data_IF_582062780071
#
_entry.id   IF_582062780071
#
_cell.length_a   1.000
_cell.length_b   1.000
_cell.length_c   1.000
_cell.angle_alpha   90.00
_cell.angle_beta   90.00
_cell.angle_gamma   90.00
#
_symmetry.space_group_name_H-M   'P 1'
#
loop_
_entity.id
_entity.type
_entity.pdbx_description
1 polymer ?
#
# COMPACT_ATOMS: atom_id res chain seq x y z
N UNK A 1 -13.62 10.85 -0.65
CA UNK A 1 -12.74 10.50 0.81
C UNK A 1 -12.95 9.30 1.24
N UNK A 2 -12.12 8.72 1.99
CA UNK A 2 -12.63 7.45 3.24
C UNK A 2 -13.19 8.05 4.02
N UNK A 3 -14.22 7.18 4.86
CA UNK A 3 -14.29 7.44 5.97
C UNK A 3 -13.26 6.93 6.82
N UNK A 4 -13.46 7.31 8.04
CA UNK A 4 -12.25 6.97 9.34
C UNK A 4 -12.30 5.03 9.22
N UNK A 5 -13.67 4.81 9.65
CA UNK A 5 -14.24 2.87 9.26
C UNK A 5 -13.04 2.13 8.30
N UNK A 6 -13.24 2.80 6.86
CA UNK A 6 -12.36 2.48 5.55
C UNK A 6 -11.00 2.68 6.17
N UNK A 7 -10.60 3.70 6.18
CA UNK A 7 -9.09 3.81 6.55
C UNK A 7 -8.35 2.63 7.83
N UNK A 8 -9.09 2.70 8.51
CA UNK A 8 -8.69 1.46 9.42
C UNK A 8 -8.80 0.20 9.18
N UNK A 9 -9.63 -0.18 8.20
CA UNK A 9 -9.91 -1.35 7.97
C UNK A 9 -9.11 -1.83 6.80
N UNK A 10 -8.58 -0.92 5.64
CA UNK A 10 -7.61 -0.77 4.77
C UNK A 10 -6.21 -0.46 4.95
N UNK A 11 -5.69 -0.27 6.22
CA UNK A 11 -4.43 0.24 7.03
C UNK A 11 -4.32 -1.18 7.77
N UNK A 12 -5.42 -1.92 8.46
CA UNK A 12 -5.40 -3.36 9.08
C UNK A 12 -4.80 -4.34 7.81
N UNK A 13 -5.73 -4.42 6.89
CA UNK A 13 -4.92 -5.51 5.89
C UNK A 13 -4.02 -5.20 4.98
N UNK A 14 -3.39 -3.76 5.05
CA UNK A 14 -1.74 -3.98 5.05
C UNK A 14 -0.92 -3.99 6.08
N UNK A 15 -1.17 -4.13 7.04
CA UNK A 15 -0.31 -4.34 8.67
C UNK A 15 -0.25 -6.30 8.62
N UNK A 16 -1.14 -7.21 8.08
CA UNK A 16 -1.29 -8.30 7.79
C UNK A 16 0.05 -8.68 7.62
N UNK A 17 0.43 -9.81 8.76
CA UNK A 17 1.78 -10.25 8.56
C UNK A 17 1.40 -11.74 7.03
N UNK A 18 2.61 -11.37 6.24
CA UNK A 18 3.21 -11.99 4.92
C UNK A 18 4.14 -13.00 5.38
N UNK A 19 4.93 -13.76 4.23
CA UNK A 19 6.14 -14.36 4.33
C UNK A 19 7.62 -13.91 4.74
N UNK A 20 8.15 -14.65 5.87
CA UNK A 20 9.54 -13.65 6.36
C UNK A 20 9.48 -12.94 7.31
N UNK A 21 8.02 -12.94 8.22
CA UNK A 21 7.32 -12.02 9.31
C UNK A 21 7.59 -11.04 8.96
N UNK A 22 7.74 -9.97 7.52
CA UNK A 22 7.40 -8.72 6.63
C UNK A 22 5.93 -9.26 6.67
N UNK A 23 5.04 -7.59 7.14
CA UNK A 23 3.90 -7.64 6.87
C UNK A 23 3.47 -7.29 5.20
N UNK A 24 2.59 -7.46 4.49
CA UNK A 24 1.73 -7.27 3.68
C UNK A 24 2.77 -5.62 3.15
N UNK A 25 2.53 -5.15 3.56
CA UNK A 25 3.23 -3.86 3.39
C UNK A 25 4.72 -3.26 3.31
N UNK A 26 5.46 -4.34 4.40
CA UNK A 26 6.56 -4.06 4.64
C UNK A 26 7.47 -4.81 3.38
N UNK A 27 6.53 -6.27 2.74
CA UNK A 27 7.05 -6.70 1.38
C UNK A 27 7.08 -5.85 -0.01
N UNK A 28 5.75 -5.21 0.64
CA UNK A 28 5.26 -4.05 -0.77
C UNK A 28 6.72 -3.34 -0.84
N UNK A 29 7.00 -2.58 -0.17
CA UNK A 29 7.94 -1.77 0.37
C UNK A 29 9.34 -2.20 -0.15
N UNK A 30 9.77 -3.41 0.22
CA UNK A 30 11.15 -4.28 -0.32
C UNK A 30 10.75 -4.24 -1.76
N UNK A 31 9.69 -4.65 -2.20
CA UNK A 31 9.59 -4.69 -3.55
C UNK A 31 9.53 -3.58 -4.47
N UNK A 32 9.54 -2.47 -3.96
CA UNK A 32 8.95 -1.24 -4.59
C UNK A 32 9.86 -0.14 -4.84
N UNK A 33 10.95 0.01 -3.12
CA UNK A 33 11.65 0.66 -2.81
C UNK A 33 12.80 0.51 -3.30
N UNK A 34 13.00 -1.00 -3.48
CA UNK A 34 14.48 -1.41 -4.24
C UNK A 34 14.52 -1.10 -5.33
N UNK A 35 13.68 -1.05 -6.13
CA UNK A 35 13.57 -0.14 -7.78
C UNK A 35 14.26 0.92 -8.14
N UNK A 36 14.82 1.23 -8.85
CA UNK A 36 15.64 1.97 -10.02
C UNK A 36 14.47 3.63 -9.83
N UNK A 37 14.63 4.78 -9.62
CA UNK A 37 13.98 5.61 -9.58
C UNK A 37 12.13 5.30 -8.96
N UNK A 38 12.95 4.37 -7.98
CA UNK A 38 10.94 4.60 -6.98
C UNK A 38 10.87 5.87 -6.56
N UNK A 39 9.24 5.51 -6.48
CA UNK A 39 8.88 7.41 -6.02
C UNK A 39 8.72 6.40 -4.30
N UNK A 40 9.18 4.93 -4.03
CA UNK A 40 9.07 4.88 -2.46
C UNK A 40 9.94 4.78 -1.50
N UNK A 41 10.08 5.20 -0.73
CA UNK A 41 11.54 4.99 0.45
C UNK A 41 12.38 3.60 -0.10
N UNK A 42 13.88 3.88 0.10
CA UNK A 42 14.39 2.75 0.35
C UNK A 42 14.04 1.66 1.04
N UNK A 43 14.00 0.53 1.43
CA UNK A 43 13.78 0.03 2.90
C UNK A 43 15.36 -0.09 3.25
N UNK A 44 15.36 0.16 4.57
CA UNK A 44 16.08 0.06 5.24
C UNK A 44 16.12 -0.27 6.91
N UNK A 45 17.11 -1.28 7.07
CA UNK A 45 17.20 -1.18 8.70
C UNK A 45 16.90 -2.90 8.48
N UNK A 46 15.69 -3.43 9.68
CA UNK A 46 15.51 -4.70 10.33
C UNK A 46 14.01 -5.31 9.63
N UNK A 47 13.23 -5.94 9.81
CA UNK A 47 12.23 -6.73 9.17
C UNK A 47 11.62 -5.23 10.01
N UNK A 48 11.28 -5.37 11.37
CA UNK A 48 10.29 -4.39 12.02
C UNK A 48 10.32 -2.80 11.46
N UNK A 49 11.45 -2.64 11.16
CA UNK A 49 11.72 -0.96 10.57
C UNK A 49 11.02 -0.91 8.96
N UNK A 50 11.28 -2.12 8.39
CA UNK A 50 10.75 -2.40 7.63
C UNK A 50 9.00 -2.45 7.36
N UNK A 51 9.23 -3.02 8.23
CA UNK A 51 7.48 -3.53 7.81
C UNK A 51 6.50 -1.79 8.50
N UNK A 52 7.33 -1.37 9.40
CA UNK A 52 6.60 0.14 10.31
C UNK A 52 7.11 1.21 9.20
N UNK A 53 7.80 1.10 8.04
CA UNK A 53 8.19 2.23 7.07
C UNK A 53 7.27 1.57 5.88
N UNK A 54 6.57 0.71 5.82
CA UNK A 54 5.70 0.12 4.85
C UNK A 54 4.65 0.60 5.02
N UNK A 55 4.07 0.34 6.03
CA UNK A 55 2.78 0.95 6.96
C UNK A 55 2.84 2.36 7.06
N UNK A 56 3.85 3.34 7.35
CA UNK A 56 3.64 4.99 7.14
C UNK A 56 3.40 5.12 5.50
N UNK A 57 4.05 4.23 4.41
CA UNK A 57 3.91 4.74 3.16
C UNK A 57 1.93 4.56 3.01
N UNK A 58 1.73 3.51 3.57
CA UNK A 58 0.57 3.22 3.52
C UNK A 58 -0.81 3.94 4.27
N UNK A 59 -0.62 4.17 4.79
CA UNK A 59 -0.83 5.76 6.37
C UNK A 59 -1.23 7.05 5.46
N UNK A 60 0.32 7.28 5.05
CA UNK A 60 0.33 8.81 4.30
C UNK A 60 -0.94 8.82 3.01
N UNK A 61 -1.15 7.63 2.10
CA UNK A 61 -1.59 8.10 1.19
C UNK A 61 -3.25 7.27 1.42
N UNK A 62 -3.54 6.92 2.36
CA UNK A 62 -4.84 6.52 3.46
C UNK A 62 -5.41 8.26 3.61
N UNK A 63 -4.75 8.77 4.73
CA UNK A 63 -5.28 9.72 4.91
C UNK A 63 -4.95 11.24 4.58
N UNK A 64 -4.44 10.97 3.01
CA UNK A 64 -4.05 12.68 2.30
C UNK A 64 -5.58 12.91 2.29
N UNK A 65 -5.66 13.94 2.32
CA UNK A 65 -7.27 14.28 1.54
C UNK A 65 -7.40 14.41 0.38
N UNK A 66 -5.98 14.82 -0.10
CA UNK A 66 -6.25 14.85 -2.02
C UNK A 66 -5.87 13.28 -2.44
N UNK A 67 -5.71 12.43 -1.65
CA UNK A 67 -6.19 11.23 -2.36
C UNK A 67 -7.06 10.63 -3.30
N UNK A 68 -7.20 10.39 -4.39
CA UNK A 68 -8.24 9.82 -5.24
C UNK A 68 -8.33 8.24 -4.93
N UNK A 69 -9.86 7.81 -5.62
CA UNK A 69 -9.97 6.48 -5.56
C UNK A 69 -10.71 5.76 -6.70
N UNK A 70 -9.69 4.80 -7.84
CA UNK A 70 -10.00 4.61 -8.77
C UNK A 70 -10.47 2.74 -8.58
N UNK A 71 -12.09 2.36 -8.79
CA UNK A 71 -12.06 0.98 -9.32
C UNK A 71 -12.19 1.23 -10.45
N UNK A 72 -11.30 -0.49 -10.53
CA UNK A 72 -11.07 -1.21 -12.29
C UNK A 72 -11.20 -2.77 -12.56
N UNK A 73 -11.62 -2.97 -13.35
CA UNK A 73 -11.66 -4.61 -13.81
C UNK A 73 -9.98 -4.23 -13.95
N UNK A 74 -9.20 -5.36 -13.89
CA UNK A 74 -7.64 -5.92 -14.23
C UNK A 74 -8.03 -7.62 -14.71
N UNK A 75 -7.15 -7.44 -15.48
CA UNK A 75 -7.31 -8.76 -16.31
C UNK A 75 -6.48 -9.91 -14.95
N UNK A 76 -5.24 -9.58 -14.09
CA UNK A 76 -4.45 -10.52 -12.86
C UNK A 76 -5.42 -10.65 -11.60
N UNK A 77 -6.10 -9.64 -11.21
CA UNK A 77 -6.69 -9.67 -10.01
C UNK A 77 -8.61 -9.37 -9.50
N UNK A 78 -8.65 -9.45 -11.43
CA UNK A 78 -10.33 -9.01 -11.38
C UNK A 78 -10.44 -7.58 -10.57
N UNK A 79 -11.93 -6.87 -10.11
CA UNK A 79 -11.86 -6.22 -9.72
C UNK A 79 -11.22 -5.43 -8.74
N UNK A 80 -10.82 -4.74 -8.51
CA UNK A 80 -9.52 -3.59 -7.66
C UNK A 80 -9.90 -2.29 -7.16
N UNK A 81 -9.62 -2.37 -5.71
CA UNK A 81 -9.85 -0.32 -5.62
C UNK A 81 -8.12 -0.21 -5.26
N UNK A 82 -7.92 0.98 -6.47
CA UNK A 82 -6.64 1.46 -6.14
C UNK A 82 -6.88 2.78 -5.63
N UNK A 83 -6.03 2.99 -4.47
CA UNK A 83 -5.74 4.63 -4.04
C UNK A 83 -4.62 5.22 -4.47
N UNK A 84 -4.29 6.65 -4.78
CA UNK A 84 -3.49 7.15 -4.53
C UNK A 84 -3.10 8.87 -4.81
N UNK A 85 -2.21 8.92 -4.20
CA UNK A 85 -1.61 10.52 -3.63
C UNK A 85 -1.26 11.16 -4.38
N UNK A 86 -1.45 12.51 -4.73
CA UNK A 86 -0.90 13.40 -5.61
C UNK A 86 0.27 13.37 -6.17
N UNK A 87 1.09 12.65 -5.57
CA UNK A 87 2.54 12.43 -5.77
C UNK A 87 2.80 10.92 -6.87
N UNK A 88 1.30 10.60 -7.10
CA UNK A 88 1.45 9.44 -8.01
C UNK A 88 1.34 8.19 -6.96
N UNK A 89 2.16 8.09 -6.01
CA UNK A 89 2.14 7.00 -5.28
C UNK A 89 1.17 5.99 -4.90
N UNK A 90 0.49 4.96 -5.05
CA UNK A 90 -0.47 3.75 -4.86
C UNK A 90 -0.68 2.95 -4.02
N UNK A 91 -2.03 2.32 -3.86
CA UNK A 91 -1.33 1.46 -3.23
C UNK A 91 -3.13 0.67 -3.78
N UNK A 92 -3.22 -0.42 -4.11
CA UNK A 92 -3.80 -1.71 -4.63
C UNK A 92 -4.39 -2.45 -3.28
N UNK A 93 -5.94 -2.66 -3.30
CA UNK A 93 -6.64 -3.61 -2.89
C UNK A 93 -7.71 -4.48 -3.86
N UNK A 94 -7.77 -5.31 -3.24
CA UNK A 94 -8.87 -6.72 -4.15
C UNK A 94 -10.19 -6.33 -3.46
N UNK A 95 -10.75 -7.16 -4.37
CA UNK A 95 -12.46 -6.90 -3.95
C UNK A 95 -12.96 -7.19 -2.65
N UNK A 96 -11.96 -8.12 -2.06
CA UNK A 96 -12.59 -8.24 -0.52
C UNK A 96 -11.92 -6.99 0.64
N UNK A 97 -11.15 -6.31 0.00
CA UNK A 97 -10.57 -5.35 0.86
C UNK A 97 -8.81 -5.63 1.32
N UNK A 98 -8.56 -7.11 0.41
CA UNK A 98 -6.77 -7.67 0.97
C UNK A 98 -6.13 -6.84 0.27
N UNK A 99 -5.12 -6.44 0.93
CA UNK A 99 -4.36 -5.38 0.13
C UNK A 99 -2.72 -6.66 -0.92
N UNK A 100 -3.20 -5.74 -1.70
CA UNK A 100 -1.94 -6.36 -2.61
C UNK A 100 -0.59 -5.84 -2.93
N UNK A 101 -0.34 -4.34 -3.09
CA UNK A 101 0.57 -3.55 -3.17
C UNK A 101 0.51 -2.47 -3.38
N UNK A 102 1.77 -1.80 -3.57
CA UNK A 102 2.03 -0.17 -4.00
C UNK A 102 1.93 -0.41 -5.23
N UNK A 103 1.42 0.90 -6.06
CA UNK A 103 1.51 1.21 -7.10
C UNK A 103 2.75 2.59 -7.50
N UNK A 104 3.84 2.44 -8.45
CA UNK A 104 4.60 3.24 -8.77
C UNK A 104 3.43 4.47 -9.85
N UNK A 105 3.76 5.75 -9.75
CA UNK A 105 3.24 6.93 -10.62
C UNK A 105 3.29 5.85 -12.17
#
# INVERSE_FOLDING_TARGET
>A
MLTSKQIVELADAAARIDRGSLTKAGRALQKHGNRPNSAFPKPFGNIAIINRAGQNVVNDILTNPSSQIDTRQTKRFGKVTEIRAPDGRGIRYDNTGSFIGFLEP
#
